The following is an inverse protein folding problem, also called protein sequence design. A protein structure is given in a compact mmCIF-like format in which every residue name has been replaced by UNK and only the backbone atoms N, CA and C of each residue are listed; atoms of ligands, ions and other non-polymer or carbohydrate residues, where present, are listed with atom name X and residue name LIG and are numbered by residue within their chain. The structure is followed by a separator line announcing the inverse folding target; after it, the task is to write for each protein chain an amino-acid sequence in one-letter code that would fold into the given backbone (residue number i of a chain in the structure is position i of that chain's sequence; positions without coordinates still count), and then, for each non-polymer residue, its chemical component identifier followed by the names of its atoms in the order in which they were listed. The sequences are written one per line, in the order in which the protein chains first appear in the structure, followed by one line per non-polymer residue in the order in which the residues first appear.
data_IF_593811494271
#
_entry.id   IF_593811494271
#
_cell.length_a   1.000
_cell.length_b   1.000
_cell.length_c   1.000
_cell.angle_alpha   90.00
_cell.angle_beta   90.00
_cell.angle_gamma   90.00
#
_symmetry.space_group_name_H-M   'P 1'
#
loop_
_entity.id
_entity.type
_entity.pdbx_description
1 polymer ?
#
# COMPACT_ATOMS: atom_id res chain seq x y z
N UNK A 1 -3.90 -9.11 22.11
CA UNK A 1 -5.04 -8.49 22.31
C UNK A 1 -5.67 -9.22 19.99
N UNK A 2 -6.91 -9.75 20.60
CA UNK A 2 -6.92 -10.74 19.55
C UNK A 2 -8.23 -9.62 18.91
N UNK A 3 -8.24 -9.58 17.27
CA UNK A 3 -8.73 -8.58 16.12
C UNK A 3 -9.93 -9.45 15.82
N UNK A 4 -11.13 -9.34 16.37
CA UNK A 4 -12.47 -10.11 16.06
C UNK A 4 -13.06 -10.07 14.67
N UNK A 5 -11.78 -10.51 13.63
CA UNK A 5 -12.19 -10.40 12.34
C UNK A 5 -12.21 -11.83 11.83
N UNK A 6 -13.23 -12.04 10.25
CA UNK A 6 -13.22 -13.23 9.78
C UNK A 6 -12.87 -13.30 8.75
N UNK A 7 -11.43 -13.72 8.88
CA UNK A 7 -10.06 -14.13 7.79
C UNK A 7 -10.30 -15.01 7.00
N UNK A 8 -10.59 -14.96 5.68
CA UNK A 8 -10.77 -16.32 4.57
C UNK A 8 -9.04 -16.53 4.33
N UNK A 9 -8.32 -17.10 4.68
CA UNK A 9 -6.90 -17.82 4.40
C UNK A 9 -7.08 -18.81 3.34
N UNK A 10 -6.68 -18.47 2.44
CA UNK A 10 -6.43 -18.78 0.73
C UNK A 10 -5.10 -20.08 0.84
N UNK A 11 -5.35 -21.41 0.89
CA UNK A 11 -4.10 -22.21 1.03
C UNK A 11 -3.56 -22.26 -0.78
N UNK A 12 -2.51 -22.01 -1.09
CA UNK A 12 -1.30 -21.86 -2.16
C UNK A 12 -1.11 -23.22 -2.54
N UNK A 13 -2.32 -24.18 -2.73
CA UNK A 13 -2.08 -25.79 -3.03
C UNK A 13 -1.57 -26.24 -4.06
N UNK A 14 -1.95 -25.32 -5.02
CA UNK A 14 -2.30 -25.57 -7.07
C UNK A 14 -1.12 -24.76 -7.49
N UNK A 15 0.32 -25.23 -7.47
CA UNK A 15 1.92 -24.06 -7.70
C UNK A 15 1.21 -23.64 -8.90
N UNK A 16 0.55 -24.23 -9.93
CA UNK A 16 0.62 -24.08 -11.53
C UNK A 16 -0.18 -23.12 -12.30
N UNK A 17 -1.85 -22.81 -11.01
CA UNK A 17 -2.72 -22.30 -11.76
C UNK A 17 -2.74 -20.78 -10.98
N UNK A 18 -2.30 -19.48 -11.48
CA UNK A 18 -2.48 -18.53 -11.14
C UNK A 18 -4.39 -18.03 -10.87
N UNK A 19 -4.42 -18.08 -9.98
CA UNK A 19 -6.00 -17.29 -9.25
C UNK A 19 -5.96 -16.03 -8.96
N UNK A 20 -6.87 -14.82 -9.66
CA UNK A 20 -6.24 -13.43 -9.51
C UNK A 20 -7.44 -13.72 -7.79
N UNK A 21 -6.90 -13.20 -6.89
CA UNK A 21 -7.26 -12.60 -5.76
C UNK A 21 -8.28 -11.56 -5.82
N UNK A 22 -9.20 -11.15 -5.64
CA UNK A 22 -9.73 -10.07 -5.55
C UNK A 22 -8.69 -9.18 -4.50
N UNK A 23 -8.30 -8.17 -4.38
CA UNK A 23 -8.14 -6.62 -3.58
C UNK A 23 -6.92 -6.93 -3.21
N UNK A 24 -6.21 -8.17 -3.52
CA UNK A 24 -4.55 -8.74 -3.32
C UNK A 24 -3.82 -7.31 -3.66
N UNK A 25 -4.21 -6.04 -4.94
CA UNK A 25 -3.70 -4.93 -5.45
C UNK A 25 -3.09 -4.13 -4.04
N UNK A 26 -4.33 -4.47 -3.28
CA UNK A 26 -4.63 -2.98 -2.59
C UNK A 26 -3.09 -3.26 -0.67
N UNK A 27 -2.78 -4.66 -1.13
CA UNK A 27 -2.07 -5.01 0.05
C UNK A 27 -0.14 -4.90 -0.47
N UNK A 28 -0.08 -5.37 -1.53
CA UNK A 28 0.85 -4.97 -2.05
C UNK A 28 1.13 -3.77 -2.95
N UNK A 29 0.30 -2.83 -2.68
CA UNK A 29 0.41 -1.54 -3.08
C UNK A 29 0.87 -0.53 -1.63
N UNK A 30 0.35 -1.56 -0.71
CA UNK A 30 0.93 -0.65 0.93
C UNK A 30 2.39 -1.20 0.68
N UNK A 31 2.49 -2.11 0.75
CA UNK A 31 3.98 -2.79 0.63
C UNK A 31 5.10 -2.18 -0.20
N UNK A 32 4.56 -1.50 -1.60
CA UNK A 32 5.24 -0.83 -2.35
C UNK A 32 5.56 0.29 -1.65
N UNK A 33 4.50 1.33 -1.25
CA UNK A 33 4.80 2.38 -0.26
C UNK A 33 6.06 2.46 0.67
N UNK A 34 5.74 1.30 1.56
CA UNK A 34 6.51 1.07 2.89
C UNK A 34 7.95 0.74 2.02
N UNK A 35 8.23 -0.22 1.20
CA UNK A 35 9.24 -0.46 0.15
C UNK A 35 10.57 1.07 0.47
N UNK A 36 9.69 2.07 -0.41
CA UNK A 36 10.03 3.05 -1.12
C UNK A 36 10.57 3.45 0.11
N UNK A 37 10.28 3.29 1.68
CA UNK A 37 11.03 4.21 2.80
C UNK A 37 12.53 3.36 3.14
N UNK A 38 13.90 4.20 2.41
CA UNK A 38 14.72 4.04 2.28
C UNK A 38 15.26 3.70 3.84
N UNK A 39 14.52 4.09 5.03
CA UNK A 39 15.15 3.52 6.31
C UNK A 39 14.70 2.08 6.76
N UNK A 40 13.42 1.95 5.87
CA UNK A 40 12.89 0.23 6.07
C UNK A 40 13.68 -0.55 5.65
N UNK A 41 14.01 -0.16 4.40
CA UNK A 41 14.94 -1.09 3.20
C UNK A 41 16.21 -1.65 3.94
N UNK A 42 15.90 -3.05 4.42
CA UNK A 42 17.05 -3.56 4.92
C UNK A 42 16.84 -3.49 6.30
N UNK A 43 16.01 -3.45 7.50
CA UNK A 43 15.97 -3.27 8.83
C UNK A 43 16.67 -4.26 9.44
N UNK A 44 17.94 -3.09 9.64
CA UNK A 44 19.43 -2.89 10.41
C UNK A 44 18.79 -2.32 11.86
N UNK A 45 17.90 -2.80 12.50
CA UNK A 45 17.70 -2.08 13.36
C UNK A 45 17.85 -3.37 14.97
N UNK A 46 18.44 -3.04 15.97
CA UNK A 46 18.90 -3.90 16.73
C UNK A 46 17.73 -4.36 17.77
N UNK A 47 17.03 -4.12 17.84
CA UNK A 47 15.64 -4.65 18.19
C UNK A 47 14.12 -4.47 17.26
N UNK A 48 13.48 -5.59 17.79
CA UNK A 48 12.65 -5.72 16.91
C UNK A 48 11.52 -4.40 17.25
N UNK A 49 11.06 -3.67 18.31
CA UNK A 49 10.42 -2.25 19.13
C UNK A 49 10.65 -1.60 17.83
N UNK A 50 12.14 -1.34 17.64
CA UNK A 50 12.14 -0.22 17.22
C UNK A 50 11.74 -0.31 16.13
N UNK A 51 12.17 -1.67 15.10
CA UNK A 51 11.46 -1.83 13.85
C UNK A 51 10.03 -1.49 13.29
N UNK A 52 9.00 -1.97 14.51
CA UNK A 52 7.83 -1.69 14.76
C UNK A 52 7.48 -0.36 14.51
N UNK A 53 8.19 0.71 15.21
CA UNK A 53 8.27 2.28 15.91
C UNK A 53 8.21 2.49 14.05
N UNK A 54 9.22 2.24 13.35
CA UNK A 54 10.19 2.63 12.44
C UNK A 54 8.80 2.31 11.05
N UNK A 55 8.24 1.09 10.99
CA UNK A 55 7.08 0.41 10.08
C UNK A 55 5.59 1.47 10.46
N UNK A 56 5.47 2.20 11.77
CA UNK A 56 4.23 2.54 12.20
C UNK A 56 4.50 4.06 11.64
N UNK A 57 5.23 4.90 11.79
CA UNK A 57 6.31 5.98 11.21
C UNK A 57 5.79 6.36 9.59
N UNK A 58 6.48 5.30 8.75
CA UNK A 58 6.54 5.22 7.90
C UNK A 58 4.92 4.80 7.58
N UNK A 59 4.03 4.71 7.80
CA UNK A 59 2.67 4.48 7.73
C UNK A 59 2.11 5.93 8.11
N UNK A 60 2.00 6.08 9.14
CA UNK A 60 2.01 7.65 9.53
C UNK A 60 2.01 8.55 8.20
N UNK A 61 3.52 8.65 8.03
CA UNK A 61 3.84 9.72 7.20
C UNK A 61 3.03 9.87 5.36
N UNK A 62 2.84 8.51 5.14
CA UNK A 62 2.02 8.19 3.96
C UNK A 62 0.76 8.50 4.09
N UNK A 63 -0.34 8.32 5.32
CA UNK A 63 -1.51 8.69 5.39
C UNK A 63 -1.45 10.11 5.67
N UNK A 64 -0.11 11.14 5.99
CA UNK A 64 -0.47 12.76 6.08
C UNK A 64 -0.16 12.85 4.69
N UNK A 65 0.75 12.49 3.90
CA UNK A 65 0.91 13.24 2.46
C UNK A 65 -0.70 12.79 1.75
N UNK A 66 -0.77 11.94 1.93
CA UNK A 66 -2.22 11.15 0.95
C UNK A 66 -3.45 12.49 1.46
N UNK A 67 -3.47 12.23 2.64
CA UNK A 67 -4.88 13.16 3.37
C UNK A 67 -4.21 15.16 2.79
N UNK A 68 -2.81 15.40 3.19
CA UNK A 68 -2.72 16.85 2.35
C UNK A 68 -2.98 16.86 1.04
N UNK A 69 -2.77 15.63 0.24
CA UNK A 69 -3.09 15.47 -1.12
C UNK A 69 -4.58 16.09 -1.42
N UNK A 70 -5.47 15.22 -0.41
CA UNK A 70 -6.40 15.18 -1.01
C UNK A 70 -7.54 16.13 -0.23
N UNK A 71 -7.05 16.54 0.63
CA UNK A 71 -7.35 18.20 1.39
C UNK A 71 -7.22 19.46 -0.28
N UNK A 72 -5.80 19.51 -0.64
CA UNK A 72 -5.73 20.06 -1.72
C UNK A 72 -6.27 19.95 -2.90
N UNK A 73 -6.44 18.76 -3.55
CA UNK A 73 -7.20 18.47 -4.46
C UNK A 73 -8.86 19.02 -4.21
N UNK A 74 -9.15 18.48 -3.45
CA UNK A 74 -10.83 19.23 -2.97
C UNK A 74 -10.61 20.71 -2.87
N UNK A 75 -9.58 21.26 -2.88
CA UNK A 75 -9.69 22.98 -2.84
C UNK A 75 -9.98 23.23 -4.45
N UNK A 76 -9.42 22.22 -5.32
CA UNK A 76 -8.89 22.42 -6.98
C UNK A 76 -10.72 21.76 -7.48
N UNK A 77 -11.50 21.20 -6.58
CA UNK A 77 -12.95 20.93 -6.95
C UNK A 77 -12.40 19.67 -8.06
N UNK A 78 -11.31 19.29 -7.83
CA UNK A 78 -11.16 18.25 -8.45
C UNK A 78 -12.09 16.48 -7.49
N UNK A 79 -12.55 16.10 -8.82
CA UNK A 79 -13.36 14.67 -8.02
C UNK A 79 -12.83 13.68 -8.05
N UNK A 80 -13.10 13.46 -6.86
CA UNK A 80 -12.56 12.01 -5.99
C UNK A 80 -12.56 10.85 -6.69
N UNK A 81 -11.13 10.92 -6.93
CA UNK A 81 -11.16 9.11 -7.50
C UNK A 81 -11.57 7.97 -7.33
N UNK A 82 -12.62 7.69 -7.51
CA UNK A 82 -13.80 6.40 -7.35
C UNK A 82 -12.31 5.41 -7.64
N UNK A 83 -12.80 4.14 -6.73
CA UNK A 83 -11.87 2.69 -6.56
C UNK A 83 -11.80 2.29 -7.83
N UNK A 84 -12.66 1.89 -8.35
CA UNK A 84 -12.99 1.67 -10.14
C UNK A 84 -11.86 2.31 -11.11
N UNK A 85 -12.08 3.49 -10.93
CA UNK A 85 -11.42 4.61 -12.20
C UNK A 85 -9.82 4.41 -11.48
N UNK A 86 -9.17 4.30 -10.07
CA UNK A 86 -7.93 4.23 -9.85
C UNK A 86 -7.47 3.23 -10.32
N UNK A 87 -8.02 2.09 -10.89
CA UNK A 87 -7.34 0.68 -11.13
C UNK A 87 -7.14 1.20 -13.24
N UNK A 88 -7.50 1.89 -13.53
CA UNK A 88 -7.54 2.49 -15.20
C UNK A 88 -5.91 2.99 -15.57
N UNK A 89 -5.89 4.38 -13.92
CA UNK A 89 -4.56 5.27 -14.23
C UNK A 89 -3.33 4.38 -13.88
N UNK A 90 -3.45 3.32 -12.93
CA UNK A 90 -2.41 2.51 -12.49
C UNK A 90 -1.43 1.63 -13.51
N UNK A 91 -2.58 0.96 -14.27
CA UNK A 91 -2.51 0.52 -15.89
C UNK A 91 -1.26 1.22 -16.48
N UNK A 92 -1.46 2.74 -16.71
CA UNK A 92 -0.98 3.80 -17.67
C UNK A 92 0.10 4.39 -17.21
N UNK A 93 0.34 4.53 -15.87
CA UNK A 93 1.18 5.18 -15.32
C UNK A 93 2.65 4.53 -14.59
N UNK A 94 2.66 3.26 -14.77
CA UNK A 94 3.90 2.44 -14.62
C UNK A 94 4.78 2.09 -16.01
N UNK A 95 4.21 3.01 -17.10
CA UNK A 95 5.14 3.24 -18.08
C UNK A 95 5.61 4.28 -18.78
N UNK A 96 5.71 5.38 -17.61
CA UNK A 96 6.47 6.51 -17.81
C UNK A 96 7.63 6.94 -16.81
N UNK A 97 8.06 5.90 -15.62
CA UNK A 97 8.94 6.15 -14.26
C UNK A 97 10.24 5.18 -14.66
N UNK A 98 10.17 4.23 -16.24
CA UNK A 98 11.31 3.54 -16.33
C UNK A 98 11.70 4.42 -17.98
N UNK A 99 12.14 5.35 -18.34
CA UNK A 99 12.59 5.94 -19.49
C UNK A 99 13.95 7.03 -19.08
#
# INVERSE_FOLDING_TARGET
ETINCSVEIIKRSELHKFVVLPKRWIVERTFAWLENYRRLWQNCERTLENSRQSCLLAAVAILLKRSWRDRFLRKLEVPRMDSERSEVYFSTDSVLVWG
#
